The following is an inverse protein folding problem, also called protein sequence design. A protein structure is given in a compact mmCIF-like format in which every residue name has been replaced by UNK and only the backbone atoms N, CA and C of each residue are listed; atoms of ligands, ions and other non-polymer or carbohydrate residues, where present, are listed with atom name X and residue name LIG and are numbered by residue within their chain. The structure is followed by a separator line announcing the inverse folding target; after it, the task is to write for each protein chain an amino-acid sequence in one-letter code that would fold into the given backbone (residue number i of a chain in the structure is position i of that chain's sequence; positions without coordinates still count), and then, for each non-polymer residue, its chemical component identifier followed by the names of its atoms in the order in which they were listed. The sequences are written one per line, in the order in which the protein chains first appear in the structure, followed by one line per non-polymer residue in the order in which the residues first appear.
data_IF_050384646195
#
_entry.id   IF_050384646195
#
_cell.length_a   1.000
_cell.length_b   1.000
_cell.length_c   1.000
_cell.angle_alpha   90.00
_cell.angle_beta   90.00
_cell.angle_gamma   90.00
#
_symmetry.space_group_name_H-M   'P 1'
#
loop_
_entity.id
_entity.type
_entity.pdbx_description
1 polymer ?
#
# COMPACT_ATOMS: atom_id res chain seq x y z
N UNK A 1 -24.78 2.25 -8.66
CA UNK A 1 -24.44 2.31 -6.92
C UNK A 1 -22.89 1.45 -6.31
N UNK A 2 -22.87 2.04 -5.45
CA UNK A 2 -21.52 2.26 -5.37
C UNK A 2 -21.47 1.08 -3.88
N UNK A 3 -21.00 0.08 -4.69
CA UNK A 3 -20.83 -1.48 -3.45
C UNK A 3 -19.91 -1.25 -2.83
N UNK A 4 -19.63 -1.42 -1.38
CA UNK A 4 -17.99 -1.45 -0.62
C UNK A 4 -17.97 -2.79 -0.70
N UNK A 5 -17.15 -3.10 -1.28
CA UNK A 5 -16.30 -4.83 -0.94
C UNK A 5 -16.36 -4.71 0.26
N UNK A 6 -15.98 -5.62 1.06
CA UNK A 6 -15.72 -5.88 2.50
C UNK A 6 -15.92 -6.97 2.83
N UNK A 7 -14.43 -7.02 3.33
CA UNK A 7 -13.61 -8.83 3.50
C UNK A 7 -13.08 -9.10 4.76
N UNK A 8 -13.90 -9.95 5.74
CA UNK A 8 -13.00 -10.26 7.05
C UNK A 8 -11.77 -11.22 6.73
N UNK A 9 -10.74 -10.62 7.43
CA UNK A 9 -9.22 -11.44 7.50
C UNK A 9 -9.10 -11.95 8.34
N UNK A 10 -8.07 -12.70 8.88
CA UNK A 10 -7.55 -13.60 10.07
C UNK A 10 -6.92 -12.23 10.92
N UNK A 11 -6.33 -11.05 10.27
CA UNK A 11 -5.96 -9.66 10.69
C UNK A 11 -7.06 -8.98 11.23
N UNK A 12 -8.18 -8.86 10.15
CA UNK A 12 -8.75 -7.58 10.80
C UNK A 12 -9.87 -7.35 9.71
N UNK A 13 -10.08 -6.21 8.97
CA UNK A 13 -10.90 -6.36 7.23
C UNK A 13 -10.20 -5.74 6.36
N UNK A 14 -10.21 -5.57 5.43
CA UNK A 14 -10.30 -4.79 4.62
C UNK A 14 -10.93 -4.18 3.46
N UNK A 15 -11.56 -3.05 3.33
CA UNK A 15 -12.35 -2.64 2.14
C UNK A 15 -11.82 -1.77 1.36
N UNK A 16 -12.81 -2.56 -0.04
CA UNK A 16 -12.02 -1.76 -1.49
C UNK A 16 -12.91 -0.41 -1.74
N UNK A 17 -12.25 0.65 -1.84
CA UNK A 17 -12.77 2.01 -1.66
C UNK A 17 -12.63 2.29 -3.40
N UNK A 18 -11.86 2.00 -4.03
CA UNK A 18 -11.71 2.18 -5.53
C UNK A 18 -10.92 1.22 -6.02
N UNK A 19 -11.40 0.55 -7.36
CA UNK A 19 -11.19 -0.51 -8.19
C UNK A 19 -11.01 -0.43 -9.13
N UNK A 20 -10.37 -0.49 -10.17
CA UNK A 20 -10.15 -0.48 -11.68
C UNK A 20 -9.05 -0.95 -12.39
N UNK A 21 -8.58 -1.15 -13.84
CA UNK A 21 -7.77 -1.86 -14.31
C UNK A 21 -6.41 -0.95 -13.75
N UNK A 22 -6.09 0.37 -13.60
CA UNK A 22 -5.38 1.03 -13.13
C UNK A 22 -4.78 1.24 -12.03
N UNK A 23 -6.09 1.15 -10.89
CA UNK A 23 -5.54 1.48 -9.19
C UNK A 23 -6.93 0.77 -8.78
N UNK A 24 -6.24 0.17 -7.41
CA UNK A 24 -7.05 -0.22 -6.29
C UNK A 24 -6.55 0.29 -5.11
N UNK A 25 -7.20 0.64 -4.41
CA UNK A 25 -7.54 1.52 -3.11
C UNK A 25 -8.40 0.76 -2.04
N UNK A 26 -7.38 0.06 -1.02
CA UNK A 26 -8.17 -0.54 -0.34
C UNK A 26 -7.94 0.10 0.94
N UNK A 27 -8.71 0.18 2.16
CA UNK A 27 -8.86 0.77 3.64
C UNK A 27 -9.05 -0.38 4.59
N UNK A 28 -7.93 -0.76 4.94
CA UNK A 28 -7.64 -1.96 6.02
C UNK A 28 -7.73 -1.17 7.47
N UNK A 29 -8.65 -2.42 8.34
CA UNK A 29 -8.15 -2.31 9.80
C UNK A 29 -7.58 -3.66 9.73
N UNK A 30 -6.43 -3.11 11.10
CA UNK A 30 -5.51 -4.35 11.14
C UNK A 30 -5.84 -4.40 12.78
N UNK A 31 -5.85 -5.41 13.41
CA UNK A 31 -5.99 -5.41 14.86
C UNK A 31 -4.76 -5.64 15.31
N UNK A 32 -4.34 -4.77 16.38
CA UNK A 32 -3.18 -5.31 17.50
C UNK A 32 -2.52 -6.70 17.11
N UNK A 33 -1.25 -7.32 16.99
CA UNK A 33 -1.12 -8.57 16.45
C UNK A 33 -1.01 -9.01 15.17
N UNK A 34 -1.86 -8.48 14.03
CA UNK A 34 -2.72 -8.69 13.08
C UNK A 34 -1.50 -8.55 11.87
N UNK A 35 -1.15 -9.88 11.27
CA UNK A 35 0.12 -10.07 10.28
C UNK A 35 -1.01 -10.84 9.12
N UNK A 36 -0.75 -9.99 7.47
CA UNK A 36 -0.41 -10.95 6.60
C UNK A 36 0.28 -11.88 6.14
N UNK A 37 -0.62 -12.61 4.99
CA UNK A 37 0.53 -13.71 4.73
C UNK A 37 1.87 -13.14 3.92
N UNK A 38 3.00 -13.58 3.56
CA UNK A 38 4.02 -13.07 3.50
C UNK A 38 3.59 -13.62 1.13
N UNK A 39 3.66 -12.16 0.77
CA UNK A 39 3.15 -12.74 -0.67
C UNK A 39 3.60 -11.88 -1.60
N UNK A 40 4.00 -11.48 -3.35
CA UNK A 40 4.20 -10.41 -4.00
C UNK A 40 3.43 -10.39 -5.05
N UNK A 41 3.59 -9.29 -5.62
CA UNK A 41 2.59 -8.87 -6.73
C UNK A 41 3.55 -8.67 -7.68
N UNK A 42 2.97 -9.70 -9.10
CA UNK A 42 4.62 -9.71 -10.04
C UNK A 42 4.46 -8.33 -11.02
N UNK A 43 3.79 -7.60 -10.91
CA UNK A 43 3.47 -6.60 -12.14
C UNK A 43 3.02 -5.14 -11.22
N UNK A 44 2.38 -4.85 -9.88
CA UNK A 44 1.97 -3.93 -9.76
C UNK A 44 2.88 -3.61 -8.34
N UNK A 45 2.58 -1.95 -8.26
CA UNK A 45 3.40 -1.55 -6.43
C UNK A 45 2.45 -2.13 -5.61
N UNK A 46 2.80 -1.69 -4.38
CA UNK A 46 2.19 -1.77 -3.27
C UNK A 46 1.74 -0.89 -2.39
N UNK A 47 1.64 0.60 -2.26
CA UNK A 47 1.53 1.22 -1.42
C UNK A 47 0.89 1.22 -0.07
N UNK A 48 1.80 1.89 1.10
CA UNK A 48 0.83 1.62 2.47
C UNK A 48 0.64 3.21 2.82
N UNK A 49 -0.44 3.75 3.46
CA UNK A 49 -0.69 5.01 4.01
C UNK A 49 -1.01 4.70 5.33
N UNK A 50 -0.44 5.04 6.41
CA UNK A 50 -1.06 4.52 7.97
C UNK A 50 -1.89 6.49 8.29
N UNK A 51 -2.84 6.27 8.51
CA UNK A 51 -3.86 7.23 9.08
C UNK A 51 -4.01 6.95 10.55
N UNK A 52 -3.87 5.94 11.15
CA UNK A 52 -3.93 6.06 12.62
C UNK A 52 -3.12 4.17 13.41
N UNK A 53 -2.68 4.58 13.96
CA UNK A 53 -1.47 3.22 14.80
C UNK A 53 -0.30 2.96 14.04
N UNK A 54 0.09 1.56 14.27
CA UNK A 54 1.10 1.64 13.96
C UNK A 54 1.71 0.54 12.56
N UNK A 55 2.30 0.34 11.37
CA UNK A 55 2.43 -0.79 10.64
C UNK A 55 3.90 -1.02 10.69
N UNK A 56 4.07 -1.97 10.70
CA UNK A 56 5.53 -2.98 10.17
C UNK A 56 5.59 -3.32 8.90
N UNK A 57 6.41 -2.56 8.02
CA UNK A 57 6.39 -3.40 6.63
C UNK A 57 7.69 -4.15 6.30
N UNK A 58 7.63 -5.42 6.67
CA UNK A 58 8.79 -6.60 5.89
C UNK A 58 8.54 -6.61 4.58
N UNK A 59 10.36 -6.21 3.98
CA UNK A 59 10.34 -6.62 2.45
C UNK A 59 11.35 -7.80 2.67
N UNK A 60 11.09 -8.83 2.10
CA UNK A 60 12.10 -9.98 2.35
C UNK A 60 13.42 -9.76 0.43
N UNK A 61 14.52 -9.34 1.01
CA UNK A 61 15.63 -9.35 -0.17
C UNK A 61 15.66 -10.90 -0.46
N UNK A 62 15.64 -10.73 -2.07
CA UNK A 62 16.30 -12.13 -2.28
C UNK A 62 17.30 -12.87 -1.26
N UNK A 63 17.65 -13.83 -2.21
CA UNK A 63 19.19 -14.84 -2.01
C UNK A 63 19.88 -14.32 -0.50
N UNK A 64 19.60 -13.75 0.60
CA UNK A 64 20.68 -13.61 1.37
C UNK A 64 19.58 -13.65 2.70
N UNK A 65 18.71 -13.67 2.95
CA UNK A 65 17.75 -13.93 4.09
C UNK A 65 17.49 -12.78 4.91
N UNK A 66 17.78 -11.30 3.72
CA UNK A 66 18.03 -10.14 4.64
C UNK A 66 16.08 -9.51 4.57
N UNK A 67 16.22 -8.85 5.36
CA UNK A 67 14.77 -8.48 5.63
C UNK A 67 14.77 -6.92 6.11
N UNK A 68 14.24 -6.49 5.37
CA UNK A 68 13.91 -5.55 5.58
C UNK A 68 12.57 -4.36 6.17
N UNK A 69 12.90 -4.58 7.51
CA UNK A 69 11.66 -3.38 8.32
C UNK A 69 11.34 -2.01 8.34
N UNK A 70 10.45 -1.77 8.20
CA UNK A 70 9.73 0.00 8.54
C UNK A 70 9.03 0.21 9.40
N UNK A 71 8.57 0.43 9.89
CA UNK A 71 7.86 1.10 10.78
C UNK A 71 7.22 2.29 10.29
N UNK A 72 5.78 2.21 10.40
CA UNK A 72 5.05 3.82 10.18
C UNK A 72 4.08 3.91 11.25
N UNK A 73 4.28 5.10 11.14
CA UNK A 73 3.32 6.08 11.88
C UNK A 73 2.02 6.98 11.03
N UNK A 74 1.32 7.54 12.12
CA UNK A 74 -0.13 8.34 11.11
C UNK A 74 0.90 9.37 10.48
N UNK A 75 0.43 9.39 9.43
CA UNK A 75 1.12 10.19 8.16
C UNK A 75 2.28 9.63 7.43
N UNK A 76 2.21 8.77 7.75
CA UNK A 76 3.51 7.81 6.72
C UNK A 76 3.35 7.29 5.73
N UNK A 77 4.19 7.09 4.22
CA UNK A 77 3.78 6.29 3.25
C UNK A 77 5.32 5.34 3.06
N UNK A 78 4.85 4.71 2.66
CA UNK A 78 6.24 3.51 1.68
C UNK A 78 5.26 2.86 0.40
N UNK A 79 6.01 2.75 -0.16
CA UNK A 79 5.93 1.32 -1.06
C UNK A 79 6.65 0.55 -1.49
N UNK A 80 6.16 -0.56 -2.16
CA UNK A 80 7.03 -2.16 -2.12
C UNK A 80 6.75 -1.54 -3.76
N UNK A 81 7.62 -2.87 -4.46
CA UNK A 81 8.30 -2.54 -6.05
C UNK A 81 7.43 -4.20 -6.22
N UNK A 82 7.62 -3.83 -7.50
CA UNK A 82 6.77 -5.48 -8.02
C UNK A 82 7.94 -6.77 -7.65
N UNK A 83 7.21 -7.51 -7.56
CA UNK A 83 8.55 -8.97 -7.05
C UNK A 83 9.10 -9.38 -6.10
N UNK A 84 8.65 -8.06 -5.43
CA UNK A 84 9.38 -8.30 -3.59
C UNK A 84 8.49 -8.97 -3.00
N UNK A 85 8.52 -10.26 -2.33
CA UNK A 85 7.86 -10.70 -1.17
C UNK A 85 7.68 -9.62 -0.12
N UNK A 86 6.73 -9.44 0.61
CA UNK A 86 6.18 -8.38 1.86
C UNK A 86 4.98 -9.14 2.47
N UNK A 87 5.20 -8.50 3.23
CA UNK A 87 3.94 -8.54 4.39
C UNK A 87 4.05 -7.38 5.79
N UNK A 88 2.68 -6.96 6.15
CA UNK A 88 2.65 -6.09 7.17
C UNK A 88 2.08 -6.59 8.05
N UNK A 89 2.47 -6.05 9.57
CA UNK A 89 2.37 -6.65 11.23
C UNK A 89 1.56 -4.99 11.82
N UNK A 90 0.79 -5.13 12.23
CA UNK A 90 0.59 -4.28 13.24
C UNK A 90 1.10 -4.40 14.70
N UNK A 91 1.24 -3.10 15.08
CA UNK A 91 1.99 -2.98 16.58
C UNK A 91 0.99 -2.49 17.22
N UNK A 92 -0.07 -2.15 17.04
CA UNK A 92 -1.30 -1.72 17.92
C UNK A 92 -2.17 -1.41 16.76
N UNK A 93 -3.83 -1.42 17.39
CA UNK A 93 -4.33 -1.33 16.42
C UNK A 93 -4.45 -0.36 15.14
N UNK A 94 -4.34 -0.53 14.09
CA UNK A 94 -4.30 0.45 13.02
C UNK A 94 -5.16 0.46 11.61
N UNK A 95 -5.24 1.46 11.45
CA UNK A 95 -6.63 1.89 10.24
C UNK A 95 -5.57 2.14 9.47
N UNK A 96 -5.36 2.02 8.17
CA UNK A 96 -4.46 2.13 6.86
C UNK A 96 -4.99 2.00 5.42
N UNK A 97 -4.55 2.34 4.40
CA UNK A 97 -4.71 2.40 3.15
C UNK A 97 -3.81 1.52 2.43
N UNK A 98 -4.19 0.69 1.24
CA UNK A 98 -3.28 -0.40 0.51
C UNK A 98 -3.31 0.39 -1.00
N UNK A 99 -2.54 1.03 -1.63
CA UNK A 99 -2.67 1.61 -2.91
C UNK A 99 -2.25 0.41 -3.76
N UNK A 100 -2.48 -0.29 -4.45
CA UNK A 100 -2.01 -0.51 -6.07
C UNK A 100 -1.99 0.14 -7.39
N UNK A 101 -0.98 0.09 -7.77
CA UNK A 101 -0.85 0.84 -9.55
C UNK A 101 0.18 0.11 -10.08
N UNK A 102 0.07 0.18 -11.69
CA UNK A 102 1.18 -0.34 -12.27
C UNK A 102 2.33 0.76 -12.45
N UNK A 103 3.16 0.21 -13.22
CA UNK A 103 4.36 1.14 -13.54
C UNK A 103 4.14 2.26 -14.48
N UNK A 104 4.38 3.64 -14.27
CA UNK A 104 4.18 4.53 -14.87
C UNK A 104 4.89 4.80 -15.95
N UNK A 105 5.38 5.38 -16.93
CA UNK A 105 6.29 6.56 -17.64
C UNK A 105 6.11 7.81 -16.97
N UNK A 106 6.90 8.14 -16.33
CA UNK A 106 7.13 9.47 -15.84
C UNK A 106 7.35 10.82 -17.11
N UNK A 107 7.53 10.54 -18.53
CA UNK A 107 8.18 11.43 -19.61
C UNK A 107 6.92 10.85 -20.08
N UNK A 108 5.71 10.69 -20.09
CA UNK A 108 4.63 10.44 -20.62
C UNK A 108 3.81 11.69 -20.10
N UNK A 109 4.33 12.79 -21.21
CA UNK A 109 3.18 13.69 -20.67
C UNK A 109 3.84 15.26 -22.17
N UNK A 110 2.56 15.71 -22.48
CA UNK A 110 2.92 16.25 -23.75
C UNK A 110 1.97 18.06 -23.27
N UNK A 111 2.88 18.84 -23.07
CA UNK A 111 2.56 20.29 -22.75
C UNK A 111 2.37 21.25 -23.71
N UNK A 112 1.20 21.92 -23.51
CA UNK A 112 0.98 23.09 -24.30
C UNK A 112 1.47 24.37 -23.57
N UNK A 113 1.69 24.10 -22.68
CA UNK A 113 2.12 26.07 -21.90
C UNK A 113 3.25 25.35 -20.44
N UNK A 114 4.00 26.05 -20.40
CA UNK A 114 4.82 26.55 -18.88
C UNK A 114 4.17 26.53 -17.93
N UNK A 115 4.42 26.21 -16.35
CA UNK A 115 3.36 26.56 -15.59
C UNK A 115 4.45 28.46 -15.40
N UNK A 116 3.66 28.93 -14.27
CA UNK A 116 3.19 30.23 -14.08
C UNK A 116 3.39 30.16 -12.59
N UNK A 117 3.35 31.44 -11.97
CA UNK A 117 2.60 31.94 -10.76
C UNK A 117 1.90 33.52 -10.98
N UNK A 118 0.64 33.37 -10.52
CA UNK A 118 -0.05 34.72 -10.94
C UNK A 118 -0.07 35.51 -9.76
N UNK A 119 0.40 36.69 -10.02
CA UNK A 119 -0.02 37.87 -9.09
C UNK A 119 -1.32 38.47 -7.90
#
# INVERSE_FOLDING_TARGET
MCIRDRAGKVWGVTEALLQNPVVEFHRIEVNKGGECSTHKHAHKWNGFFVEEGELEIHVFKNDYDLTDKTILGPGDFMSVKPGEYHLFKANKNTIAFEIYWPELLSEDIQRKSVGKMNA
#
